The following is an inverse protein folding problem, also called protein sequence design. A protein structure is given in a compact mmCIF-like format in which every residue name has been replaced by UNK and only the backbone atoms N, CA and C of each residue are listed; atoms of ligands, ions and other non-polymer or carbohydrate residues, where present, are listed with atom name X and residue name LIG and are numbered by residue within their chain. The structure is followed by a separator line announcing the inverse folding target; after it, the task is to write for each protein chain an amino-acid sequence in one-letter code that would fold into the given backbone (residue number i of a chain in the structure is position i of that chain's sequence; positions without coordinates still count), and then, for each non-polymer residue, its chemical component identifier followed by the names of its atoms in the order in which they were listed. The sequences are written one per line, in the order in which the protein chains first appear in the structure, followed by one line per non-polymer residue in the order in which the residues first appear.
data_IF_326079055136
#
_entry.id   IF_326079055136
#
_cell.length_a   1.000
_cell.length_b   1.000
_cell.length_c   1.000
_cell.angle_alpha   90.00
_cell.angle_beta   90.00
_cell.angle_gamma   90.00
#
_symmetry.space_group_name_H-M   'P 1'
#
loop_
_entity.id
_entity.type
_entity.pdbx_description
1 polymer ?
#
# COMPACT_ATOMS: atom_id res chain seq x y z
N UNK A 1 4.64 -38.24 -2.28
CA UNK A 1 3.96 -36.58 -1.24
C UNK A 1 4.55 -35.96 -1.75
N UNK A 2 4.98 -35.30 -3.26
CA UNK A 2 5.91 -34.09 -3.62
C UNK A 2 5.04 -32.72 -2.88
N UNK A 3 5.94 -32.06 -2.41
CA UNK A 3 5.86 -30.69 -1.79
C UNK A 3 6.23 -29.84 -3.43
N UNK A 4 5.34 -29.11 -3.89
CA UNK A 4 5.46 -28.40 -4.75
C UNK A 4 5.82 -27.13 -4.15
N UNK A 5 7.34 -27.03 -4.15
CA UNK A 5 7.77 -25.78 -4.03
C UNK A 5 7.19 -24.62 -4.95
N UNK A 6 6.10 -23.54 -4.40
CA UNK A 6 5.87 -22.46 -5.13
C UNK A 6 6.94 -21.73 -6.10
N UNK A 7 7.14 -22.12 -7.51
CA UNK A 7 8.00 -21.64 -8.10
C UNK A 7 8.13 -20.38 -7.45
N UNK A 8 9.17 -19.52 -8.04
CA UNK A 8 9.44 -18.27 -7.48
C UNK A 8 8.14 -17.39 -8.13
N UNK A 9 7.75 -16.88 -7.20
CA UNK A 9 6.62 -16.03 -7.49
C UNK A 9 7.24 -15.03 -8.94
N UNK A 10 6.94 -14.61 -9.60
CA UNK A 10 7.14 -13.56 -10.64
C UNK A 10 7.16 -12.50 -9.55
N UNK A 11 8.23 -11.36 -10.24
CA UNK A 11 7.98 -9.79 -9.30
C UNK A 11 6.71 -9.69 -9.45
N UNK A 12 6.27 -9.95 -8.32
CA UNK A 12 4.46 -9.14 -8.16
C UNK A 12 4.93 -7.62 -7.77
N UNK A 13 4.48 -7.06 -8.56
CA UNK A 13 4.33 -5.32 -8.49
C UNK A 13 4.51 -5.03 -7.01
N UNK A 14 4.60 -3.59 -6.67
CA UNK A 14 4.04 -3.52 -5.23
C UNK A 14 3.05 -2.79 -5.11
N UNK A 15 2.30 -3.15 -4.22
CA UNK A 15 0.84 -2.76 -4.05
C UNK A 15 0.84 -1.40 -3.36
N UNK A 16 -0.02 -0.27 -4.12
CA UNK A 16 -0.15 1.05 -4.07
C UNK A 16 -1.02 1.89 -3.37
N UNK A 17 -1.59 2.03 -2.27
CA UNK A 17 -2.77 2.83 -1.62
C UNK A 17 -2.78 3.87 -1.99
N UNK A 18 -4.06 4.45 -2.77
CA UNK A 18 -4.17 6.16 -3.16
C UNK A 18 -5.12 6.08 -1.39
N UNK A 19 -4.44 7.44 -0.68
CA UNK A 19 -5.73 7.85 0.17
C UNK A 19 -5.39 9.73 -0.05
N UNK A 20 -6.43 10.20 0.91
CA UNK A 20 -6.82 11.40 0.19
C UNK A 20 -5.59 12.58 0.66
N UNK A 21 -5.48 12.08 2.64
CA UNK A 21 -4.48 12.43 3.18
C UNK A 21 -3.60 12.03 3.79
N UNK A 22 -2.62 12.56 4.56
CA UNK A 22 -1.30 12.48 5.00
C UNK A 22 -1.80 11.56 6.15
N UNK A 23 -2.72 11.62 6.98
CA UNK A 23 -3.17 11.06 8.43
C UNK A 23 -3.76 9.92 7.96
N UNK A 24 -4.67 9.92 6.94
CA UNK A 24 -4.80 8.70 6.25
C UNK A 24 -3.81 7.85 5.84
N UNK A 25 -2.69 8.33 4.95
CA UNK A 25 -1.90 7.32 5.00
C UNK A 25 -0.79 6.75 5.79
N UNK A 26 -0.68 7.65 7.14
CA UNK A 26 0.35 6.86 8.39
C UNK A 26 -0.68 6.43 8.81
N UNK A 27 -1.71 6.05 9.27
CA UNK A 27 -2.77 5.34 10.05
C UNK A 27 -2.60 4.04 9.51
N UNK A 28 -2.71 3.58 7.82
CA UNK A 28 -2.86 2.96 6.76
C UNK A 28 -1.84 1.90 6.87
N UNK A 29 -0.19 2.42 6.92
CA UNK A 29 0.91 2.41 6.81
C UNK A 29 1.31 1.89 8.02
N UNK A 30 0.82 2.30 9.53
CA UNK A 30 0.56 1.55 10.74
C UNK A 30 0.18 0.29 11.01
N UNK A 31 -1.48 0.43 10.51
CA UNK A 31 -2.16 -0.66 10.47
C UNK A 31 -1.63 -1.78 9.59
N UNK A 32 -1.14 -1.61 8.38
CA UNK A 32 -0.36 -2.61 7.43
C UNK A 32 0.83 -3.48 8.03
N UNK A 33 1.98 -2.51 8.93
CA UNK A 33 2.66 -3.03 9.89
C UNK A 33 2.22 -3.75 11.10
N UNK A 34 1.41 -3.21 11.57
CA UNK A 34 0.69 -3.91 12.72
C UNK A 34 -0.10 -5.41 11.99
N UNK A 35 -0.59 -5.77 10.92
CA UNK A 35 -1.35 -6.58 11.05
C UNK A 35 -0.73 -7.63 9.96
N UNK A 36 0.01 -7.36 8.69
CA UNK A 36 0.61 -8.22 8.12
C UNK A 36 2.29 -7.70 8.56
N UNK A 37 2.96 -9.04 8.37
CA UNK A 37 4.59 -9.57 8.43
C UNK A 37 4.84 -8.75 7.22
N UNK A 38 5.22 -7.62 7.14
CA UNK A 38 6.02 -6.90 5.53
C UNK A 38 7.42 -7.14 5.72
N UNK A 39 8.15 -7.25 4.67
CA UNK A 39 9.61 -7.18 4.72
C UNK A 39 10.11 -6.08 4.84
N UNK A 40 9.51 -4.79 4.58
CA UNK A 40 10.10 -3.44 4.09
C UNK A 40 8.82 -2.47 4.65
N UNK A 41 8.87 -1.49 5.50
CA UNK A 41 8.06 -0.63 6.21
C UNK A 41 7.29 0.42 4.63
N UNK A 42 6.02 0.48 4.98
CA UNK A 42 5.08 1.15 3.66
C UNK A 42 5.63 2.61 3.57
N UNK A 43 5.94 2.47 2.01
CA UNK A 43 6.54 3.60 1.66
C UNK A 43 5.61 5.24 1.61
N UNK A 44 4.96 5.94 2.50
CA UNK A 44 4.57 7.25 2.44
C UNK A 44 5.09 8.09 1.36
N UNK A 45 4.68 8.00 0.51
CA UNK A 45 4.96 9.21 -0.87
C UNK A 45 4.08 10.14 -1.03
N UNK A 46 4.44 11.50 -1.26
CA UNK A 46 3.46 12.45 -1.52
C UNK A 46 3.27 12.86 -3.06
N UNK A 47 1.98 12.48 -3.76
CA UNK A 47 2.13 12.90 -5.07
C UNK A 47 1.25 14.31 -5.04
N UNK A 48 2.02 15.32 -5.40
CA UNK A 48 1.96 16.84 -5.94
C UNK A 48 1.50 17.17 -6.80
N UNK A 49 0.13 17.01 -7.44
CA UNK A 49 -0.02 17.20 -8.80
C UNK A 49 0.48 18.66 -9.39
N UNK A 50 1.09 18.75 -10.61
CA UNK A 50 1.87 19.72 -10.76
C UNK A 50 0.60 20.90 -10.98
N UNK A 51 0.88 21.64 -10.24
CA UNK A 51 -0.43 22.79 -9.90
C UNK A 51 -0.49 23.53 -9.23
N UNK A 52 0.16 24.41 -8.93
CA UNK A 52 0.04 25.66 -7.78
C UNK A 52 -0.60 25.59 -6.61
N UNK A 53 0.21 25.30 -5.70
CA UNK A 53 0.49 26.03 -4.04
C UNK A 53 -1.06 26.27 -3.53
N UNK A 54 -1.82 25.12 -3.18
CA UNK A 54 -2.70 25.37 -2.27
C UNK A 54 -2.39 24.03 -1.28
N UNK A 55 -2.38 24.07 -0.57
CA UNK A 55 -2.34 22.37 0.45
C UNK A 55 -3.30 21.97 0.27
N UNK A 56 -4.14 21.67 -0.43
CA UNK A 56 -5.35 21.10 -0.47
C UNK A 56 -5.57 19.97 -1.47
N UNK A 57 -4.54 19.90 -2.51
CA UNK A 57 -4.80 19.00 -3.67
C UNK A 57 -3.79 18.10 -3.70
N UNK A 58 -3.09 17.33 -2.72
CA UNK A 58 -2.03 16.20 -2.90
C UNK A 58 -2.61 14.98 -2.09
N UNK A 59 -2.02 14.28 -3.16
CA UNK A 59 -2.40 12.91 -2.95
C UNK A 59 -1.30 12.06 -1.91
N UNK A 60 -1.75 10.96 -1.15
CA UNK A 60 -0.81 10.03 -0.46
C UNK A 60 -0.47 8.88 -0.82
N UNK A 61 0.39 8.63 -1.59
CA UNK A 61 0.70 7.46 -1.57
C UNK A 61 1.33 6.18 -1.05
N UNK A 62 0.76 5.12 -0.34
CA UNK A 62 1.22 4.22 0.46
C UNK A 62 1.61 3.10 -0.36
N UNK A 63 3.34 2.80 -0.72
CA UNK A 63 3.71 2.06 -1.65
C UNK A 63 4.20 0.76 -0.62
N UNK A 64 3.35 -0.87 -0.50
CA UNK A 64 3.90 -2.03 -0.21
C UNK A 64 4.67 -2.77 -0.65
N UNK A 65 5.44 -3.21 -0.75
CA UNK A 65 6.55 -4.08 -1.31
C UNK A 65 5.88 -5.83 -0.65
N UNK A 66 5.46 -6.33 -1.69
CA UNK A 66 4.56 -7.52 -1.51
C UNK A 66 5.88 -8.46 -2.67
N UNK A 67 7.00 -9.03 -2.56
CA UNK A 67 7.61 -10.00 -3.44
C UNK A 67 7.10 -11.20 -3.10
N UNK A 68 6.65 -11.84 -2.25
CA UNK A 68 6.15 -12.92 -2.25
C UNK A 68 4.84 -13.32 -2.67
N UNK A 69 3.83 -12.41 -2.86
CA UNK A 69 2.42 -12.42 -3.01
C UNK A 69 1.70 -12.88 -2.33
N UNK A 70 1.96 -12.48 -0.91
CA UNK A 70 1.44 -13.42 0.34
C UNK A 70 0.46 -12.26 0.91
N UNK A 71 0.84 -10.58 0.67
CA UNK A 71 -0.74 -9.65 0.74
C UNK A 71 -1.89 -10.02 0.19
N UNK A 72 -3.20 -10.09 1.02
CA UNK A 72 -4.29 -10.18 0.74
C UNK A 72 -4.63 -8.54 0.35
N UNK A 73 -4.90 -8.69 -0.89
CA UNK A 73 -5.63 -7.39 -1.81
C UNK A 73 -7.12 -7.04 -1.37
N UNK A 74 -8.31 -8.23 -0.90
CA UNK A 74 -8.94 -7.84 -0.08
C UNK A 74 -8.56 -7.14 0.89
N UNK A 75 -7.90 -7.20 2.18
CA UNK A 75 -7.60 -6.64 3.50
C UNK A 75 -7.14 -5.26 2.69
N UNK A 76 -5.93 -5.40 1.49
CA UNK A 76 -5.64 -3.84 1.12
C UNK A 76 -6.45 -2.81 0.55
N UNK A 77 -7.33 -3.55 0.20
CA UNK A 77 -8.48 -2.88 -0.33
C UNK A 77 -9.60 -1.97 0.68
N UNK A 78 -9.76 -3.01 1.68
CA UNK A 78 -10.67 -3.16 2.84
C UNK A 78 -9.90 -1.60 3.87
N UNK A 79 -8.79 -1.65 4.25
CA UNK A 79 -7.87 -0.82 4.85
C UNK A 79 -8.00 0.63 4.78
N UNK A 80 -7.82 0.77 2.39
CA UNK A 80 -8.15 1.74 1.93
C UNK A 80 -9.44 2.54 1.68
N UNK A 81 -10.07 1.32 1.68
CA UNK A 81 -11.50 2.22 1.39
C UNK A 81 -12.18 2.82 3.21
N UNK A 82 -10.87 2.35 3.86
CA UNK A 82 -11.45 2.46 5.95
C UNK A 82 -11.31 3.61 5.77
N UNK A 83 -9.50 4.28 4.84
CA UNK A 83 -9.26 5.63 5.20
C UNK A 83 -9.46 6.49 3.95
N UNK A 84 -11.10 6.03 3.45
CA UNK A 84 -11.57 7.04 2.51
C UNK A 84 -10.73 7.10 1.00
N UNK A 85 -9.98 5.64 0.53
CA UNK A 85 -8.78 5.72 -0.31
C UNK A 85 -9.28 4.42 -0.99
N UNK A 86 -8.31 4.18 -1.56
CA UNK A 86 -8.25 3.03 -2.56
C UNK A 86 -7.20 2.67 -3.18
N UNK A 87 -6.97 0.68 -3.82
CA UNK A 87 -6.18 -0.05 -4.15
C UNK A 87 -5.93 0.29 -5.68
N UNK A 88 -4.62 0.72 -5.93
CA UNK A 88 -3.96 0.48 -7.79
C UNK A 88 -3.06 -1.06 -7.68
#
# INVERSE_FOLDING_TARGET
MSTETPGPAGPHDPHVLVLPDRDAAEQVADRLTARFPLPEEPRVVRDALAGEDDAEDAQWLVVVEDPDGTLDTAELESLAEDAEGWLE
#
